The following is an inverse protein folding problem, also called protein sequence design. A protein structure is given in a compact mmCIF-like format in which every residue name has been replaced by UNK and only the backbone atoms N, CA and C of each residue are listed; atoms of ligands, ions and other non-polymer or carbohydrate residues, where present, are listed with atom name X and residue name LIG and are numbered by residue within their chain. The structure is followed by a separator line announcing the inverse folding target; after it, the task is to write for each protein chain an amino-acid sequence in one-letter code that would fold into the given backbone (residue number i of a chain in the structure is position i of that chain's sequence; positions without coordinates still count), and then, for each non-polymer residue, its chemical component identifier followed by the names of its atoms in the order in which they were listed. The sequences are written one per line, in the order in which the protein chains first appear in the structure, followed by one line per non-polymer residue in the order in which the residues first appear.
data_IF_187946091025
#
_entry.id   IF_187946091025
#
_cell.length_a   1.000
_cell.length_b   1.000
_cell.length_c   1.000
_cell.angle_alpha   90.00
_cell.angle_beta   90.00
_cell.angle_gamma   90.00
#
_symmetry.space_group_name_H-M   'P 1'
#
loop_
_entity.id
_entity.type
_entity.pdbx_description
1 polymer ?
#
# COMPACT_ATOMS: atom_id res chain seq x y z
N UNK A 1 8.04 2.61 -45.88
CA UNK A 1 6.30 1.57 -45.36
C UNK A 1 6.07 1.68 -43.97
N UNK A 2 5.27 2.79 -43.92
CA UNK A 2 4.82 3.06 -42.64
C UNK A 2 4.03 1.40 -42.30
N UNK A 3 4.56 0.89 -41.18
CA UNK A 3 3.90 -0.73 -40.80
C UNK A 3 3.53 -0.31 -39.39
N UNK A 4 2.12 -0.83 -39.59
CA UNK A 4 1.28 -1.17 -38.37
C UNK A 4 1.40 -0.53 -36.70
N UNK A 5 1.02 0.23 -36.39
CA UNK A 5 0.27 1.03 -34.70
C UNK A 5 -0.73 -0.11 -34.83
N UNK A 6 -0.73 -1.36 -34.32
CA UNK A 6 -1.49 -2.06 -33.80
C UNK A 6 -1.95 -2.22 -32.05
N UNK A 7 -3.49 -0.98 -32.07
CA UNK A 7 -3.63 -0.93 -30.91
C UNK A 7 -4.93 -2.40 -30.99
N UNK A 8 -4.38 -2.97 -30.07
CA UNK A 8 -5.10 -4.33 -29.58
C UNK A 8 -5.65 -3.65 -28.27
N UNK A 9 -7.02 -4.30 -28.36
CA UNK A 9 -7.91 -3.40 -27.19
C UNK A 9 -7.14 -4.04 -26.10
N UNK A 10 -6.71 -2.93 -25.25
CA UNK A 10 -6.88 -3.65 -23.77
C UNK A 10 -7.85 -4.42 -23.32
N UNK A 11 -7.67 -5.13 -22.76
CA UNK A 11 -8.94 -5.90 -21.65
C UNK A 11 -9.51 -4.80 -20.66
N UNK A 12 -10.63 -4.98 -20.25
CA UNK A 12 -10.80 -3.87 -19.29
C UNK A 12 -10.12 -3.25 -18.56
N UNK A 13 -9.87 -2.28 -18.77
CA UNK A 13 -8.82 -1.42 -18.21
C UNK A 13 -9.10 -0.74 -16.98
N UNK A 14 -8.24 -0.95 -16.13
CA UNK A 14 -8.66 -0.81 -14.27
C UNK A 14 -8.31 1.09 -14.56
N UNK A 15 -8.89 1.29 -13.56
CA UNK A 15 -8.84 2.60 -13.70
C UNK A 15 -9.03 3.12 -12.27
N UNK A 16 -7.91 4.10 -11.45
CA UNK A 16 -8.10 4.81 -10.61
C UNK A 16 -7.47 6.20 -10.52
N UNK A 17 -7.86 6.94 -9.50
CA UNK A 17 -8.25 7.97 -9.35
C UNK A 17 -8.26 9.18 -8.27
N UNK A 18 -7.18 10.27 -8.11
CA UNK A 18 -6.52 10.61 -7.00
C UNK A 18 -7.03 12.38 -7.17
N UNK A 19 -7.02 13.14 -6.14
CA UNK A 19 -7.07 14.70 -6.19
C UNK A 19 -5.79 15.27 -6.61
N UNK A 20 -5.73 15.80 -7.65
CA UNK A 20 -3.99 16.77 -7.27
C UNK A 20 -4.16 18.01 -6.81
N UNK A 21 -3.45 18.10 -5.88
CA UNK A 21 -3.14 19.43 -5.00
C UNK A 21 -1.85 20.40 -5.53
N UNK A 22 -1.38 21.40 -4.96
CA UNK A 22 -0.66 22.23 -5.02
C UNK A 22 0.94 21.83 -4.42
N UNK A 23 0.78 20.90 -3.44
CA UNK A 23 2.24 20.24 -2.62
C UNK A 23 2.21 19.16 -3.54
N UNK A 24 3.48 18.51 -3.36
CA UNK A 24 4.17 16.85 -4.22
C UNK A 24 3.48 16.32 -3.21
N UNK A 25 3.19 15.01 -3.73
CA UNK A 25 2.65 14.13 -3.31
C UNK A 25 3.01 12.70 -4.27
N UNK A 26 2.79 11.29 -3.29
CA UNK A 26 2.95 9.67 -4.20
C UNK A 26 1.47 9.29 -3.72
N UNK A 27 1.13 8.88 -5.05
CA UNK A 27 0.08 7.82 -5.09
C UNK A 27 0.70 6.35 -5.22
N UNK A 28 -0.36 5.45 -4.79
CA UNK A 28 0.19 3.51 -5.07
C UNK A 28 -0.89 3.23 -5.89
N UNK A 29 -0.97 2.77 -6.84
CA UNK A 29 -2.22 2.10 -7.63
C UNK A 29 -1.83 0.59 -7.33
N UNK A 30 -2.42 -0.44 -7.32
CA UNK A 30 -2.24 -1.87 -7.42
C UNK A 30 -2.91 -2.67 -8.42
N UNK A 31 -2.28 -2.62 -9.14
CA UNK A 31 -2.64 -4.16 -10.51
C UNK A 31 -2.92 -5.36 -10.35
N UNK A 32 -3.74 -6.22 -9.85
CA UNK A 32 -3.80 -7.34 -9.00
C UNK A 32 -3.84 -7.87 -10.78
N UNK A 33 -2.96 -9.18 -10.47
CA UNK A 33 -3.27 -9.85 -12.02
C UNK A 33 -2.59 -8.96 -13.28
N UNK A 34 -2.02 -8.03 -13.21
CA UNK A 34 -1.55 -7.43 -14.31
C UNK A 34 -0.54 -8.74 -15.09
N UNK A 35 -0.62 -8.65 -16.58
CA UNK A 35 -0.41 -9.64 -17.50
C UNK A 35 1.36 -9.50 -17.70
N UNK A 36 1.76 -10.71 -17.52
CA UNK A 36 4.04 -11.09 -17.76
C UNK A 36 3.49 -10.22 -19.35
N UNK A 37 5.06 -9.27 -18.87
CA UNK A 37 5.69 -9.08 -19.97
C UNK A 37 5.05 -7.16 -20.09
N UNK A 38 5.45 -6.62 -21.35
CA UNK A 38 4.81 -5.29 -21.62
C UNK A 38 3.52 -5.15 -20.82
N UNK A 39 3.51 -4.12 -20.07
CA UNK A 39 2.31 -3.63 -19.86
C UNK A 39 2.17 -1.89 -19.98
N UNK A 40 0.96 -1.16 -20.62
CA UNK A 40 0.88 0.11 -21.14
C UNK A 40 -0.08 0.80 -19.79
N UNK A 41 0.68 1.81 -19.52
CA UNK A 41 -0.14 2.80 -18.60
C UNK A 41 -0.01 4.01 -18.64
N UNK A 42 -1.51 4.49 -19.01
CA UNK A 42 -1.78 6.13 -19.58
C UNK A 42 -2.15 7.06 -18.20
N UNK A 43 -1.79 7.90 -18.08
CA UNK A 43 -1.87 8.84 -17.20
C UNK A 43 -2.92 10.09 -18.32
N UNK A 44 -4.50 10.12 -17.23
CA UNK A 44 -5.25 11.32 -17.98
C UNK A 44 -5.28 12.28 -16.45
N UNK A 45 -5.34 13.64 -17.19
CA UNK A 45 -5.35 14.56 -16.19
C UNK A 45 -6.39 15.91 -16.29
N UNK A 46 -7.62 16.30 -15.50
CA UNK A 46 -8.36 17.26 -16.28
C UNK A 46 -7.92 18.46 -15.27
N UNK A 47 -7.66 19.35 -15.91
CA UNK A 47 -7.45 20.74 -15.11
C UNK A 47 -6.35 21.68 -16.21
N UNK A 48 -6.98 23.03 -16.03
CA UNK A 48 -6.00 24.07 -16.96
C UNK A 48 -4.30 24.20 -15.86
N UNK A 49 -4.00 24.40 -15.40
CA UNK A 49 -2.78 24.41 -14.63
C UNK A 49 -1.68 23.29 -15.25
N UNK A 50 -0.39 23.43 -15.46
CA UNK A 50 0.38 22.29 -15.47
C UNK A 50 0.59 21.08 -14.45
N UNK A 51 1.00 20.31 -14.63
CA UNK A 51 1.00 18.84 -14.42
C UNK A 51 2.47 18.58 -14.39
N UNK A 52 3.11 18.11 -13.46
CA UNK A 52 4.15 17.95 -13.10
C UNK A 52 4.63 16.26 -12.49
N UNK A 53 4.77 15.20 -13.05
CA UNK A 53 5.16 14.08 -12.59
C UNK A 53 6.57 13.76 -12.59
N UNK A 54 6.66 14.12 -11.21
CA UNK A 54 8.35 13.73 -10.73
C UNK A 54 9.01 12.01 -10.81
N UNK A 55 8.36 11.28 -10.35
CA UNK A 55 8.87 9.93 -10.28
C UNK A 55 7.47 8.77 -11.08
N UNK A 56 7.63 7.98 -11.37
CA UNK A 56 7.12 6.67 -11.86
C UNK A 56 7.75 5.49 -12.26
N UNK A 57 7.15 4.66 -11.03
CA UNK A 57 7.98 3.28 -10.70
C UNK A 57 7.14 2.30 -10.95
N UNK A 58 6.78 1.16 -11.13
CA UNK A 58 6.57 -0.23 -11.18
C UNK A 58 7.33 -1.59 -10.16
N UNK A 59 6.74 -1.83 -9.35
CA UNK A 59 7.35 -3.14 -8.48
C UNK A 59 6.92 -4.15 -8.88
N UNK A 60 7.36 -5.27 -8.52
CA UNK A 60 6.93 -6.62 -8.76
C UNK A 60 6.92 -7.26 -7.24
N UNK A 61 6.23 -6.68 -6.30
CA UNK A 61 6.46 -6.79 -4.81
C UNK A 61 4.97 -7.09 -4.15
N UNK A 62 5.04 -7.65 -3.21
CA UNK A 62 3.36 -7.77 -2.38
C UNK A 62 3.68 -5.90 -1.97
N UNK A 63 2.41 -5.62 -2.44
CA UNK A 63 1.78 -4.30 -1.77
C UNK A 63 2.21 -3.93 -0.59
N UNK A 64 2.14 -4.61 0.26
CA UNK A 64 2.87 -4.58 2.15
C UNK A 64 3.44 -3.15 1.92
N UNK A 65 2.56 -2.39 2.73
CA UNK A 65 2.64 -1.20 3.37
C UNK A 65 3.06 -1.19 4.82
N UNK A 66 3.92 0.07 5.05
CA UNK A 66 3.84 0.43 6.31
C UNK A 66 4.15 1.90 6.83
N UNK A 67 4.09 2.24 7.75
CA UNK A 67 3.78 3.69 8.16
C UNK A 67 3.84 3.84 9.58
N UNK A 68 5.21 4.66 9.98
CA UNK A 68 5.37 5.05 11.52
C UNK A 68 4.65 6.09 11.60
N UNK A 69 4.17 6.42 13.13
CA UNK A 69 3.62 7.96 13.47
C UNK A 69 4.09 7.60 14.78
N UNK A 70 3.98 8.99 15.38
CA UNK A 70 4.38 9.33 17.35
C UNK A 70 4.49 8.37 18.19
N UNK A 71 3.75 7.04 17.94
CA UNK A 71 3.21 6.68 18.91
C UNK A 71 3.11 5.29 18.49
N UNK A 72 3.81 4.74 17.00
CA UNK A 72 3.50 3.63 16.47
C UNK A 72 3.49 2.89 14.84
N UNK A 73 2.73 2.06 14.92
CA UNK A 73 3.08 1.61 13.40
C UNK A 73 1.80 1.12 13.08
N UNK A 74 1.81 1.05 11.37
CA UNK A 74 0.62 0.70 11.06
C UNK A 74 1.23 -0.18 9.48
N UNK A 75 0.62 -1.26 9.46
CA UNK A 75 1.44 -2.30 8.73
C UNK A 75 -0.63 -2.55 7.57
N UNK A 76 -0.06 -2.66 6.36
CA UNK A 76 -1.27 -3.09 5.38
C UNK A 76 -0.56 -3.46 4.20
N UNK A 77 -1.49 -4.93 4.19
CA UNK A 77 -1.39 -5.88 3.51
C UNK A 77 -2.71 -6.00 2.28
N UNK A 78 -2.04 -4.90 1.03
CA UNK A 78 -3.44 -4.95 0.13
C UNK A 78 -3.32 -6.30 -0.67
N UNK A 79 -2.34 -6.87 -0.58
CA UNK A 79 -1.88 -8.39 -1.59
C UNK A 79 -2.99 -9.46 -1.54
N UNK A 80 -3.34 -9.71 -2.30
CA UNK A 80 -4.52 -11.40 -2.35
C UNK A 80 -4.02 -12.29 -1.43
N UNK A 81 -2.77 -12.33 -1.10
CA UNK A 81 -1.74 -13.32 -0.04
C UNK A 81 -1.49 -12.99 1.25
N UNK A 82 -1.11 -13.49 2.17
CA UNK A 82 -0.45 -13.23 3.37
C UNK A 82 0.94 -12.92 3.21
N UNK A 83 0.97 -11.67 4.27
CA UNK A 83 2.16 -10.97 3.79
C UNK A 83 2.91 -10.82 5.31
N UNK A 84 4.47 -11.24 5.69
CA UNK A 84 4.69 -11.22 6.84
C UNK A 84 5.61 -10.00 7.01
N UNK A 85 5.72 -9.16 7.49
CA UNK A 85 6.41 -8.04 7.89
C UNK A 85 7.25 -8.32 9.17
N UNK A 86 8.78 -7.91 8.73
CA UNK A 86 9.58 -8.01 10.11
C UNK A 86 9.67 -6.78 10.59
N UNK A 87 9.30 -6.58 11.47
CA UNK A 87 9.32 -5.30 12.75
C UNK A 87 10.97 -5.31 13.21
N UNK A 88 11.79 -6.24 13.28
CA UNK A 88 13.18 -6.04 13.61
C UNK A 88 13.96 -4.89 12.62
N UNK A 89 13.53 -5.08 11.31
CA UNK A 89 14.33 -4.67 9.95
C UNK A 89 13.38 -3.34 10.25
N UNK A 90 11.76 -2.93 9.95
CA UNK A 90 11.00 -1.66 10.03
C UNK A 90 11.66 -1.02 11.04
N UNK A 91 11.49 -1.26 12.41
CA UNK A 91 11.64 -0.83 13.64
C UNK A 91 12.72 -0.98 14.83
N UNK A 92 13.79 -0.76 14.22
CA UNK A 92 14.81 -1.79 14.90
C UNK A 92 14.56 -1.02 16.64
N UNK A 93 15.12 -2.20 17.92
CA UNK A 93 14.74 -1.96 18.87
C UNK A 93 13.65 -0.90 19.37
N UNK A 94 12.58 -1.22 18.71
CA UNK A 94 10.67 -0.97 19.25
C UNK A 94 10.19 -2.45 19.45
N UNK A 95 9.50 -1.83 20.35
CA UNK A 95 8.68 -3.17 20.79
C UNK A 95 7.16 -3.00 20.33
N UNK A 96 5.70 -3.45 20.34
CA UNK A 96 5.07 -3.23 19.58
C UNK A 96 3.61 -3.89 20.58
N UNK A 97 3.04 -3.85 20.56
CA UNK A 97 1.43 -4.19 21.12
C UNK A 97 0.24 -3.78 20.28
N UNK A 98 -0.20 -4.42 20.15
CA UNK A 98 -2.12 -4.03 19.57
C UNK A 98 -2.60 -3.23 20.37
N UNK A 99 -3.35 -2.36 19.62
CA UNK A 99 -4.11 -1.47 20.14
C UNK A 99 -5.06 -2.39 21.05
N UNK A 100 -5.59 -1.54 22.35
CA UNK A 100 -7.30 -2.18 23.33
C UNK A 100 -7.95 -1.14 22.76
N UNK A 101 -8.54 -2.03 22.04
CA UNK A 101 -10.38 -1.72 21.61
C UNK A 101 -11.19 -1.84 23.11
N UNK A 102 -11.81 -0.42 22.64
CA UNK A 102 -13.53 -0.95 23.26
C UNK A 102 -14.46 -1.99 22.94
N UNK A 103 -15.51 -2.52 23.45
CA UNK A 103 -16.48 -2.84 22.65
C UNK A 103 -16.88 -2.84 21.12
N UNK A 104 -16.68 -1.14 20.64
CA UNK A 104 -17.20 -1.00 19.24
C UNK A 104 -16.30 -1.12 18.48
N UNK A 105 -15.08 -1.26 19.17
CA UNK A 105 -13.83 -1.61 18.28
C UNK A 105 -12.68 -2.79 17.77
N UNK A 106 -13.80 -3.93 17.60
CA UNK A 106 -13.49 -5.16 16.87
C UNK A 106 -12.22 -5.84 18.69
N UNK A 107 -12.65 -6.10 19.97
CA UNK A 107 -12.24 -6.47 20.89
C UNK A 107 -11.39 -7.81 20.70
N UNK A 108 -11.53 -8.57 19.66
CA UNK A 108 -10.37 -9.39 19.15
C UNK A 108 -9.73 -9.34 18.76
N UNK A 109 -9.43 -8.40 17.75
CA UNK A 109 -8.57 -7.81 16.77
C UNK A 109 -7.54 -7.02 17.66
N UNK A 110 -8.36 -5.90 18.69
CA UNK A 110 -7.71 -4.87 19.54
C UNK A 110 -7.77 -5.09 20.90
N UNK A 111 -6.76 -6.14 21.04
CA UNK A 111 -7.33 -7.22 22.13
C UNK A 111 -6.00 -6.36 23.04
N UNK A 112 -4.60 -5.68 22.87
CA UNK A 112 -3.84 -5.22 23.43
C UNK A 112 -2.36 -5.86 23.87
N UNK A 113 -2.92 -7.53 23.26
CA UNK A 113 -1.21 -7.98 23.31
C UNK A 113 -0.11 -7.52 22.39
N UNK A 114 0.70 -7.61 23.43
CA UNK A 114 2.18 -8.03 22.53
C UNK A 114 2.26 -8.27 21.78
N UNK A 115 3.01 -7.90 20.68
CA UNK A 115 3.91 -8.64 19.43
C UNK A 115 4.86 -8.79 19.39
N UNK A 116 5.11 -10.15 18.53
CA UNK A 116 6.70 -10.53 18.20
C UNK A 116 7.18 -9.26 17.15
N UNK A 117 8.38 -10.09 17.19
CA UNK A 117 9.61 -9.32 16.14
C UNK A 117 9.10 -9.52 14.50
N UNK A 118 7.64 -10.32 14.44
CA UNK A 118 7.38 -10.43 13.05
C UNK A 118 5.37 -10.41 12.80
N UNK A 119 5.41 -9.99 11.61
CA UNK A 119 3.66 -9.69 11.97
C UNK A 119 2.88 -10.17 10.96
N UNK A 120 1.85 -11.79 10.71
CA UNK A 120 1.55 -11.98 9.04
C UNK A 120 0.60 -11.39 9.22
N UNK A 121 0.01 -10.64 8.49
CA UNK A 121 -1.40 -10.61 7.88
C UNK A 121 -1.85 -11.28 6.58
N UNK A 122 -3.16 -11.66 6.77
CA UNK A 122 -4.09 -12.37 5.57
C UNK A 122 -4.09 -11.31 4.50
N UNK A 123 -4.71 -11.67 3.34
CA UNK A 123 -4.94 -11.09 2.72
C UNK A 123 -6.24 -9.58 3.10
N UNK A 124 -5.85 -8.82 2.22
CA UNK A 124 -6.23 -7.35 2.25
C UNK A 124 -6.79 -6.79 3.66
N UNK A 125 -5.58 -6.97 4.45
CA UNK A 125 -5.89 -6.55 6.04
C UNK A 125 -5.28 -5.48 6.23
N UNK A 126 -5.00 -4.85 7.38
CA UNK A 126 -4.02 -3.76 7.96
C UNK A 126 -4.39 -3.99 9.75
N UNK A 127 -3.14 -3.99 10.43
CA UNK A 127 -3.08 -3.07 11.64
C UNK A 127 -2.69 -2.08 12.21
N UNK A 128 -2.63 -2.00 12.96
CA UNK A 128 -2.87 -0.99 13.95
C UNK A 128 -2.03 -1.16 15.21
N UNK A 129 -0.30 -0.90 15.33
CA UNK A 129 0.16 -1.03 16.58
C UNK A 129 0.32 0.17 17.33
N UNK A 130 0.67 0.42 18.68
CA UNK A 130 1.30 1.36 19.52
C UNK A 130 2.66 0.59 20.36
N UNK A 131 3.45 1.65 20.38
CA UNK A 131 4.25 1.21 20.80
C UNK A 131 4.30 0.82 22.44
N UNK A 132 5.33 -0.44 22.84
CA UNK A 132 5.29 -0.86 24.42
C UNK A 132 5.55 0.66 25.18
N UNK A 133 4.98 0.89 25.89
CA UNK A 133 5.50 1.79 26.96
C UNK A 133 6.49 0.79 27.92
N UNK A 134 8.03 1.34 28.13
CA UNK A 134 8.39 0.77 29.10
C UNK A 134 8.01 0.79 30.69
#
# INVERSE_FOLDING_TARGET
VPGLFSAQRAGTSVRHTSWLGSEPFTSWYYFPNAAQGLNEVEFIVEGSSPVYLLEVAAYDHAGAMFRLYERGLVLANPSPHPYTFDLGEIAPGLAYRRLRGSSRQDPETNNGEDVGESVTLPPKDALFLVLRSS
#
